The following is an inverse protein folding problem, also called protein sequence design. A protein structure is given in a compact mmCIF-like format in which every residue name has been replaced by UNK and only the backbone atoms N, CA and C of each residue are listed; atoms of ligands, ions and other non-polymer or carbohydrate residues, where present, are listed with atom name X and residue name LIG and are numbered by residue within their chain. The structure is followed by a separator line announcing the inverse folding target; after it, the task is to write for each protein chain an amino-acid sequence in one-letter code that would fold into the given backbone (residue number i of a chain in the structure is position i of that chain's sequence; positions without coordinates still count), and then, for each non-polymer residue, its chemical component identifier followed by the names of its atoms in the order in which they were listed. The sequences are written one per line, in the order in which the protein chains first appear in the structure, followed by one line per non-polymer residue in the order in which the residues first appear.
data_IF_212053479339
#
_entry.id   IF_212053479339
#
_cell.length_a   1.000
_cell.length_b   1.000
_cell.length_c   1.000
_cell.angle_alpha   90.00
_cell.angle_beta   90.00
_cell.angle_gamma   90.00
#
_symmetry.space_group_name_H-M   'P 1'
#
loop_
_entity.id
_entity.type
_entity.pdbx_description
1 polymer ?
#
# COMPACT_ATOMS: atom_id res chain seq x y z
N UNK A 1 35.05 -29.23 -41.47
CA UNK A 1 34.79 -28.00 -41.56
C UNK A 1 33.75 -27.34 -40.70
N UNK A 2 34.22 -27.61 -39.18
CA UNK A 2 33.75 -26.24 -37.82
C UNK A 2 33.98 -25.00 -38.41
N UNK A 3 32.87 -24.05 -38.46
CA UNK A 3 32.88 -22.83 -37.29
C UNK A 3 31.54 -22.37 -37.63
N UNK A 4 30.95 -22.18 -35.99
CA UNK A 4 30.04 -20.89 -35.54
C UNK A 4 30.60 -19.68 -35.87
N UNK A 5 29.36 -19.22 -35.90
CA UNK A 5 29.39 -17.85 -35.33
C UNK A 5 27.67 -17.66 -34.91
N UNK A 6 27.53 -17.24 -33.85
CA UNK A 6 26.74 -16.93 -33.18
C UNK A 6 26.70 -15.06 -32.55
N UNK A 7 25.77 -14.94 -34.12
CA UNK A 7 25.21 -13.01 -33.58
C UNK A 7 24.12 -13.00 -34.43
N UNK A 8 22.87 -12.62 -34.06
CA UNK A 8 22.82 -11.08 -33.32
C UNK A 8 21.48 -11.52 -33.10
N UNK A 9 21.32 -12.01 -31.25
CA UNK A 9 20.22 -11.74 -30.24
C UNK A 9 20.02 -10.13 -30.00
N UNK A 10 19.05 -9.70 -31.00
CA UNK A 10 18.78 -8.87 -30.84
C UNK A 10 18.66 -8.25 -29.06
N UNK A 11 19.21 -7.37 -28.53
CA UNK A 11 19.37 -7.17 -26.90
C UNK A 11 17.87 -6.23 -27.17
N UNK A 12 16.92 -6.88 -27.13
CA UNK A 12 15.79 -6.25 -26.31
C UNK A 12 16.20 -5.78 -24.86
N UNK A 13 16.88 -5.05 -24.75
CA UNK A 13 16.64 -4.47 -23.46
C UNK A 13 15.08 -3.97 -22.80
N UNK A 14 15.12 -4.78 -21.44
CA UNK A 14 14.24 -4.62 -20.97
C UNK A 14 12.83 -2.99 -20.58
N UNK A 15 12.03 -2.93 -21.36
CA UNK A 15 11.65 -1.57 -21.60
C UNK A 15 11.27 -1.08 -19.74
N UNK A 16 12.29 -0.17 -19.41
CA UNK A 16 11.99 0.49 -18.12
C UNK A 16 10.66 0.87 -18.07
N UNK A 17 9.44 0.31 -17.29
CA UNK A 17 8.36 0.86 -17.37
C UNK A 17 7.79 1.86 -16.62
N UNK A 18 8.39 3.23 -16.82
CA UNK A 18 8.37 4.46 -16.31
C UNK A 18 6.99 4.98 -15.66
N UNK A 19 6.56 3.92 -14.89
CA UNK A 19 5.32 4.70 -14.20
C UNK A 19 5.73 5.53 -13.01
N UNK A 20 6.75 5.59 -12.34
CA UNK A 20 7.37 6.79 -11.74
C UNK A 20 7.79 8.14 -12.54
N UNK A 21 6.89 8.24 -13.46
CA UNK A 21 7.89 9.33 -14.00
C UNK A 21 6.85 11.57 -14.24
N UNK A 22 5.25 10.20 -13.76
CA UNK A 22 4.31 11.33 -13.40
C UNK A 22 3.68 11.77 -12.04
N UNK A 23 3.63 10.94 -11.19
CA UNK A 23 3.73 11.32 -9.62
C UNK A 23 4.37 11.03 -9.12
N UNK A 24 4.94 11.77 -8.09
CA UNK A 24 5.51 11.80 -6.89
C UNK A 24 5.30 12.01 -5.84
N UNK A 25 5.82 10.95 -4.59
CA UNK A 25 5.02 10.99 -3.39
C UNK A 25 5.96 11.79 -2.41
N UNK A 26 5.29 12.37 -1.60
CA UNK A 26 5.77 13.01 0.15
C UNK A 26 5.43 12.93 1.09
N UNK A 27 6.05 13.26 2.20
CA UNK A 27 5.30 13.20 3.32
C UNK A 27 4.94 14.73 3.34
N UNK A 28 3.41 15.03 3.83
CA UNK A 28 2.79 16.79 4.07
C UNK A 28 2.42 17.13 5.07
N UNK A 29 3.01 16.38 6.70
CA UNK A 29 2.46 16.81 7.95
C UNK A 29 3.69 18.10 8.19
N UNK A 30 4.81 18.52 7.47
CA UNK A 30 5.16 19.85 7.87
C UNK A 30 4.74 21.14 6.95
N UNK A 31 3.82 20.90 6.21
CA UNK A 31 3.00 21.96 5.23
C UNK A 31 1.33 22.16 5.62
N UNK A 32 0.84 22.72 6.27
CA UNK A 32 -0.64 22.40 7.06
C UNK A 32 -1.45 22.81 5.86
N UNK A 33 -1.19 23.99 4.82
CA UNK A 33 -2.14 24.04 3.73
C UNK A 33 -2.04 22.44 2.85
N UNK A 34 -1.16 21.56 2.54
CA UNK A 34 -1.86 20.84 2.22
C UNK A 34 -1.97 19.39 2.53
N UNK A 35 -1.68 19.63 4.43
CA UNK A 35 -2.39 18.67 5.07
C UNK A 35 -4.26 18.80 5.06
N UNK A 36 -4.57 20.44 4.96
CA UNK A 36 -6.07 20.84 4.90
C UNK A 36 -6.45 20.14 3.28
N UNK A 37 -6.03 20.48 2.15
CA UNK A 37 -6.06 19.66 1.19
C UNK A 37 -6.49 18.69 1.03
N UNK A 38 -5.16 18.15 1.52
CA UNK A 38 -5.37 16.40 2.07
C UNK A 38 -6.94 15.94 2.83
N UNK A 39 -6.99 16.75 3.97
CA UNK A 39 -8.90 16.54 4.56
C UNK A 39 -9.74 16.39 3.86
N UNK A 40 -10.15 18.00 2.69
CA UNK A 40 -10.94 18.35 1.61
C UNK A 40 -10.81 17.44 0.74
N UNK A 41 -10.09 16.46 0.10
CA UNK A 41 -10.03 15.30 -0.69
C UNK A 41 -10.53 14.45 0.09
N UNK A 42 -10.42 13.86 1.33
CA UNK A 42 -10.54 13.16 2.27
C UNK A 42 -12.67 12.95 2.35
N UNK A 43 -12.63 14.34 2.41
CA UNK A 43 -13.89 14.77 2.67
C UNK A 43 -15.04 14.52 1.20
N UNK A 44 -14.62 14.89 0.18
CA UNK A 44 -14.86 14.67 -1.23
C UNK A 44 -14.89 12.99 -0.96
N UNK A 45 -13.96 11.89 -1.32
CA UNK A 45 -13.85 11.04 -1.51
C UNK A 45 -14.92 10.25 -0.04
N UNK A 46 -14.67 10.09 1.09
CA UNK A 46 -15.50 9.41 2.15
C UNK A 46 -16.97 10.02 2.23
N UNK A 47 -17.55 11.38 2.03
CA UNK A 47 -18.48 11.52 2.66
C UNK A 47 -19.41 12.00 1.18
N UNK A 48 -18.93 12.22 0.27
CA UNK A 48 -19.77 13.13 -1.20
C UNK A 48 -19.63 12.05 -1.83
N UNK A 49 -18.54 11.18 -2.31
CA UNK A 49 -18.98 10.12 -3.22
C UNK A 49 -18.73 8.79 -2.60
N UNK A 50 -18.42 8.49 -2.03
CA UNK A 50 -18.20 7.13 -1.37
C UNK A 50 -19.49 6.62 -0.41
N UNK A 51 -19.89 7.99 0.50
CA UNK A 51 -20.96 7.80 1.23
C UNK A 51 -21.21 6.72 2.76
N UNK A 52 -19.41 6.79 2.66
CA UNK A 52 -19.25 6.08 4.26
C UNK A 52 -19.05 6.79 5.57
N UNK A 53 -19.19 7.94 5.29
CA UNK A 53 -19.15 9.16 6.33
C UNK A 53 -21.06 10.11 6.28
N UNK A 54 -21.17 10.70 6.88
CA UNK A 54 -22.36 11.37 7.18
C UNK A 54 -21.95 12.64 6.71
N UNK A 55 -21.62 13.28 5.81
CA UNK A 55 -21.81 15.18 5.13
C UNK A 55 -21.95 16.03 6.18
N UNK A 56 -22.61 16.01 6.78
CA UNK A 56 -23.44 16.57 7.71
C UNK A 56 -22.09 16.72 9.04
N UNK A 57 -21.55 15.48 9.75
CA UNK A 57 -20.56 15.53 10.35
C UNK A 57 -19.45 16.38 10.23
N UNK A 58 -19.44 16.99 9.38
CA UNK A 58 -18.25 17.85 8.78
C UNK A 58 -18.61 18.84 8.24
N UNK A 59 -18.59 20.26 8.80
CA UNK A 59 -19.85 21.40 8.58
C UNK A 59 -18.13 22.27 7.79
N UNK A 60 -17.04 22.00 8.34
CA UNK A 60 -15.50 22.89 7.59
C UNK A 60 -15.62 21.98 6.12
N UNK A 61 -16.36 20.92 5.49
CA UNK A 61 -15.98 19.90 4.55
C UNK A 61 -14.26 19.50 4.64
N UNK A 62 -13.99 19.20 6.10
CA UNK A 62 -12.94 18.93 5.74
C UNK A 62 -12.83 17.76 6.62
N UNK A 63 -12.63 16.14 6.40
CA UNK A 63 -12.41 15.05 6.70
C UNK A 63 -11.36 14.96 7.65
N UNK A 64 -11.12 15.01 9.09
CA UNK A 64 -10.17 14.15 9.77
C UNK A 64 -10.65 13.56 11.39
N UNK A 65 -10.00 12.98 11.86
CA UNK A 65 -10.14 12.09 12.84
C UNK A 65 -9.48 12.18 13.96
N UNK A 66 -9.67 11.16 15.07
CA UNK A 66 -8.42 11.21 16.49
C UNK A 66 -7.50 10.69 16.19
N UNK A 67 -7.14 10.05 14.84
CA UNK A 67 -5.96 9.43 14.75
C UNK A 67 -5.28 10.28 14.08
N UNK A 68 -5.75 11.19 13.29
CA UNK A 68 -4.66 12.24 12.29
C UNK A 68 -3.26 13.07 13.05
N UNK A 69 -3.56 13.47 14.72
CA UNK A 69 -2.36 13.60 15.22
C UNK A 69 -1.36 12.71 15.63
N UNK A 70 -1.86 11.54 15.58
CA UNK A 70 -0.69 10.36 15.77
C UNK A 70 -0.31 9.81 14.30
N UNK A 71 -0.80 10.43 12.65
CA UNK A 71 -0.51 9.66 11.90
C UNK A 71 0.98 10.86 11.14
N UNK A 72 1.38 9.71 9.68
CA UNK A 72 2.05 10.56 9.10
C UNK A 72 1.35 10.59 7.52
N UNK A 73 1.04 11.66 7.16
CA UNK A 73 0.61 11.86 5.86
C UNK A 73 1.23 11.81 4.76
N UNK A 74 0.64 11.20 3.64
CA UNK A 74 1.29 11.05 2.41
C UNK A 74 1.20 11.72 1.35
N UNK A 75 0.95 12.36 0.81
CA UNK A 75 0.28 13.03 -0.94
C UNK A 75 1.29 12.43 -2.40
N UNK A 76 0.71 12.13 -3.24
CA UNK A 76 0.71 12.24 -4.44
C UNK A 76 0.37 13.20 -5.21
N UNK A 77 1.48 14.01 -5.63
CA UNK A 77 1.50 15.43 -6.95
C UNK A 77 1.98 15.13 -8.11
N UNK A 78 1.17 15.23 -9.07
CA UNK A 78 1.62 15.71 -10.44
C UNK A 78 2.62 16.26 -10.73
N UNK A 79 3.15 16.57 -11.90
CA UNK A 79 4.21 17.28 -12.49
C UNK A 79 3.88 18.80 -12.19
N UNK A 80 2.57 19.28 -12.35
CA UNK A 80 1.93 20.80 -11.64
C UNK A 80 2.03 21.01 -10.44
N UNK A 81 2.17 19.66 -9.27
CA UNK A 81 2.35 19.85 -7.74
C UNK A 81 1.05 20.25 -7.60
N UNK A 82 -0.07 19.42 -8.31
CA UNK A 82 -1.18 19.13 -7.94
C UNK A 82 -2.00 17.94 -6.64
N UNK A 83 -2.39 18.28 -5.55
CA UNK A 83 -2.52 16.87 -5.28
C UNK A 83 -3.87 15.92 -6.02
N UNK A 84 -2.52 14.47 -6.45
CA UNK A 84 -3.63 13.88 -7.04
C UNK A 84 -4.42 13.03 -6.55
N UNK A 85 -3.56 12.22 -5.01
CA UNK A 85 -4.31 11.56 -4.03
C UNK A 85 -3.82 11.61 -2.39
N UNK A 86 -4.33 11.32 -2.08
CA UNK A 86 -3.72 10.98 -0.22
C UNK A 86 -3.71 9.78 0.61
N UNK A 87 -3.18 9.65 1.32
CA UNK A 87 -2.97 8.57 2.49
C UNK A 87 -2.22 8.66 3.63
N UNK A 88 -2.68 7.83 4.92
CA UNK A 88 -1.80 8.08 5.99
C UNK A 88 -1.19 6.53 6.36
N UNK A 89 0.13 7.26 7.24
CA UNK A 89 0.59 5.75 8.34
C UNK A 89 0.29 6.17 9.17
N UNK A 90 -0.54 5.15 10.59
CA UNK A 90 -1.48 5.91 11.73
C UNK A 90 -0.14 4.72 12.47
N UNK A 91 0.57 6.04 13.75
CA UNK A 91 1.17 5.45 14.61
C UNK A 91 0.88 4.37 15.91
N UNK A 92 1.69 3.56 16.26
CA UNK A 92 0.48 3.02 17.99
C UNK A 92 0.68 4.76 18.55
N UNK A 93 -0.44 4.80 19.30
CA UNK A 93 -0.72 5.67 20.22
C UNK A 93 -1.69 4.95 21.33
N UNK A 94 -2.25 5.61 22.53
CA UNK A 94 -2.86 5.42 23.20
C UNK A 94 -4.18 4.85 23.17
N UNK A 95 -4.86 5.51 21.66
CA UNK A 95 -5.63 5.15 21.13
C UNK A 95 -5.97 3.90 20.86
N UNK A 96 -4.76 3.24 20.46
CA UNK A 96 -4.50 1.96 19.85
C UNK A 96 -4.47 2.13 18.32
N UNK A 97 -4.94 1.56 17.27
CA UNK A 97 -5.14 1.22 16.05
C UNK A 97 -6.68 1.21 15.63
N UNK A 98 -6.98 2.04 14.52
CA UNK A 98 -8.62 1.64 14.07
C UNK A 98 -9.07 0.19 13.79
N UNK A 99 -8.32 -0.50 13.22
CA UNK A 99 -8.76 -2.12 13.01
C UNK A 99 -8.50 -2.70 14.29
N UNK A 100 -8.22 -2.49 15.34
CA UNK A 100 -7.86 -3.39 16.45
C UNK A 100 -9.22 -2.60 17.80
N UNK A 101 -10.16 -1.69 17.25
CA UNK A 101 -10.90 -1.52 17.94
C UNK A 101 -12.36 -1.36 17.16
N UNK A 102 -12.32 -1.44 15.90
CA UNK A 102 -13.93 -1.67 15.01
C UNK A 102 -13.69 -3.60 14.69
N UNK A 103 -12.49 -4.18 14.35
CA UNK A 103 -12.26 -5.51 13.72
C UNK A 103 -12.25 -6.47 15.29
N UNK A 104 -12.67 -7.75 15.13
CA UNK A 104 -12.10 -9.08 16.14
C UNK A 104 -11.12 -9.38 15.32
N UNK A 105 -10.21 -10.01 15.56
CA UNK A 105 -8.89 -10.81 15.13
C UNK A 105 -8.89 -12.01 15.53
N UNK A 106 -8.34 -13.20 14.61
CA UNK A 106 -8.14 -14.27 15.05
C UNK A 106 -7.52 -14.64 16.12
N UNK A 107 -7.86 -15.67 17.12
CA UNK A 107 -7.15 -15.96 18.28
C UNK A 107 -5.66 -16.02 18.20
N UNK A 108 -5.05 -16.34 16.92
CA UNK A 108 -3.57 -16.67 17.01
C UNK A 108 -3.04 -15.07 16.32
N UNK A 109 -3.61 -15.00 15.73
CA UNK A 109 -3.39 -13.26 15.49
C UNK A 109 -3.31 -12.12 16.32
N UNK A 110 -4.44 -12.13 17.48
CA UNK A 110 -4.78 -11.35 18.79
C UNK A 110 -3.18 -11.74 19.74
N UNK A 111 -2.81 -12.36 19.21
CA UNK A 111 -1.65 -13.08 20.74
C UNK A 111 -0.52 -12.46 20.02
N UNK A 112 -0.08 -12.16 18.74
CA UNK A 112 1.02 -11.46 18.58
C UNK A 112 1.28 -9.79 18.28
N UNK A 113 1.91 -9.43 19.62
CA UNK A 113 2.50 -8.07 19.81
C UNK A 113 3.84 -7.77 19.38
N UNK A 114 4.49 -8.44 18.72
CA UNK A 114 5.85 -8.17 18.37
C UNK A 114 6.31 -7.76 17.49
N UNK A 115 7.36 -6.45 17.18
CA UNK A 115 7.27 -6.05 16.48
C UNK A 115 7.00 -4.58 16.43
N UNK A 116 6.98 -3.65 15.33
CA UNK A 116 6.34 -2.31 15.48
C UNK A 116 5.08 -2.10 14.29
N UNK A 117 4.26 -2.38 14.81
CA UNK A 117 2.91 -2.50 13.49
C UNK A 117 2.72 -1.06 13.10
N UNK A 118 2.06 -0.61 12.43
CA UNK A 118 1.05 0.39 11.98
C UNK A 118 0.30 0.40 11.26
N UNK A 119 -0.78 0.88 11.19
CA UNK A 119 -1.94 0.92 10.05
C UNK A 119 -2.50 2.25 9.12
N UNK A 120 -2.36 1.53 7.57
CA UNK A 120 -2.66 2.38 6.58
C UNK A 120 -4.40 2.50 6.05
N UNK A 121 -4.26 3.74 6.70
CA UNK A 121 -5.81 4.03 6.17
C UNK A 121 -5.87 5.39 4.95
N UNK A 122 -6.92 5.93 5.17
CA UNK A 122 -7.63 6.92 3.90
C UNK A 122 -6.89 7.39 2.76
N UNK A 123 -6.82 6.07 2.16
CA UNK A 123 -6.45 5.79 0.81
C UNK A 123 -7.25 6.48 -0.19
N UNK A 124 -7.49 7.88 -0.71
CA UNK A 124 -7.91 8.64 -1.99
C UNK A 124 -7.55 9.06 -2.87
N UNK A 125 -8.26 9.34 -4.15
CA UNK A 125 -7.14 9.50 -5.16
C UNK A 125 -8.43 10.32 -5.61
N UNK A 126 -8.52 11.10 -6.60
CA UNK A 126 -9.46 12.48 -6.73
C UNK A 126 -9.82 12.04 -8.01
N UNK A 127 -11.42 12.24 -8.21
CA UNK A 127 -12.09 12.00 -9.75
C UNK A 127 -10.93 12.27 -10.52
N UNK A 128 -10.38 13.31 -10.72
CA UNK A 128 -9.55 14.17 -12.07
C UNK A 128 -8.95 12.88 -12.76
N UNK A 129 -8.11 11.82 -11.71
CA UNK A 129 -7.05 11.23 -12.06
C UNK A 129 -7.78 9.50 -12.23
N UNK A 130 -9.31 9.43 -11.80
CA UNK A 130 -10.03 8.28 -11.75
C UNK A 130 -10.82 7.80 -13.60
N UNK A 131 -10.87 8.86 -14.26
CA UNK A 131 -10.74 8.73 -15.56
C UNK A 131 -10.75 10.80 -16.50
N UNK A 132 -9.77 10.58 -16.85
CA UNK A 132 -9.52 11.85 -18.29
C UNK A 132 -9.12 11.29 -19.30
N UNK A 133 -8.95 11.78 -20.52
CA UNK A 133 -8.63 11.82 -21.68
C UNK A 133 -8.35 10.22 -22.69
N UNK A 134 -8.47 10.15 -23.59
CA UNK A 134 -8.54 8.87 -24.73
C UNK A 134 -7.24 8.59 -24.78
N UNK A 135 -6.19 8.79 -24.30
CA UNK A 135 -4.62 8.39 -24.15
C UNK A 135 -4.28 8.17 -22.82
N UNK A 136 -4.59 6.84 -22.53
CA UNK A 136 -3.99 6.07 -21.44
C UNK A 136 -4.54 5.86 -20.17
N UNK A 137 -4.60 4.25 -19.79
CA UNK A 137 -5.68 4.13 -19.24
C UNK A 137 -5.30 3.39 -17.79
N UNK A 138 -4.12 4.82 -17.53
CA UNK A 138 -3.40 4.13 -16.35
C UNK A 138 -3.21 5.11 -15.29
N UNK A 139 -3.73 6.40 -15.37
CA UNK A 139 -3.41 7.20 -14.47
C UNK A 139 -4.00 7.14 -12.84
N UNK A 140 -4.87 6.95 -12.74
CA UNK A 140 -5.10 5.94 -11.06
C UNK A 140 -4.31 5.05 -10.22
N UNK A 141 -4.08 4.23 -11.51
CA UNK A 141 -3.02 2.92 -11.16
C UNK A 141 -1.92 3.76 -10.69
N UNK A 142 -1.59 4.65 -11.42
CA UNK A 142 -0.10 5.39 -11.07
C UNK A 142 -0.29 6.15 -10.12
N UNK A 143 -1.07 6.77 -9.79
CA UNK A 143 -1.46 7.59 -8.65
C UNK A 143 -1.21 7.14 -6.93
N UNK A 144 -2.04 5.40 -7.57
CA UNK A 144 -2.20 4.73 -6.29
C UNK A 144 -1.07 3.88 -5.89
N UNK A 145 -0.34 3.39 -6.46
CA UNK A 145 1.34 2.65 -6.55
C UNK A 145 2.02 4.21 -6.23
N UNK A 146 2.04 5.25 -6.67
CA UNK A 146 2.41 6.25 -5.74
C UNK A 146 2.42 6.46 -4.42
N UNK A 147 0.96 6.58 -3.85
CA UNK A 147 1.02 6.56 -2.51
C UNK A 147 1.81 5.45 -1.73
N UNK A 148 1.19 4.33 -2.57
CA UNK A 148 1.56 2.81 -1.72
C UNK A 148 3.10 2.75 -1.41
N UNK A 149 3.99 3.43 -2.49
CA UNK A 149 5.50 3.68 -2.34
C UNK A 149 5.65 4.75 -1.36
N UNK A 150 4.68 6.22 -1.19
CA UNK A 150 5.03 7.15 -0.41
C UNK A 150 4.72 6.27 1.37
N UNK A 151 4.16 5.63 1.21
CA UNK A 151 3.33 4.84 2.43
C UNK A 151 4.72 3.82 2.33
N UNK A 152 5.21 2.96 2.01
CA UNK A 152 6.38 2.02 2.08
C UNK A 152 7.61 3.03 3.02
N UNK A 153 7.93 3.72 1.59
CA UNK A 153 9.04 4.88 2.85
C UNK A 153 8.90 5.17 3.65
N UNK A 154 7.65 5.71 4.48
CA UNK A 154 7.39 6.37 5.49
C UNK A 154 7.57 5.26 6.30
N UNK A 155 7.21 4.21 6.18
CA UNK A 155 6.98 3.03 7.14
C UNK A 155 8.16 2.42 7.31
N UNK A 156 8.90 2.41 6.41
CA UNK A 156 10.56 1.89 6.16
C UNK A 156 11.74 3.00 7.39
N UNK A 157 11.01 4.46 7.33
CA UNK A 157 11.78 5.28 7.87
C UNK A 157 11.46 5.35 9.71
N UNK A 158 10.62 5.05 9.73
CA UNK A 158 9.86 4.61 11.01
C UNK A 158 9.95 3.29 12.00
N UNK A 159 11.19 2.34 11.01
CA UNK A 159 11.16 0.91 11.43
C UNK A 159 10.17 0.38 11.06
N UNK A 160 9.15 0.52 10.81
CA UNK A 160 7.90 0.02 10.78
C UNK A 160 8.11 -1.99 10.75
N UNK A 161 7.37 -2.85 11.53
CA UNK A 161 7.73 -3.89 11.12
C UNK A 161 6.52 -4.67 10.12
N UNK A 162 5.12 -4.15 10.21
CA UNK A 162 4.11 -4.54 9.55
C UNK A 162 3.41 -3.53 9.34
N UNK A 163 2.09 -3.48 7.91
CA UNK A 163 0.98 -3.07 7.98
C UNK A 163 -0.05 -3.44 8.22
N UNK A 164 -1.12 -2.94 9.16
CA UNK A 164 -2.20 -3.32 9.70
C UNK A 164 -2.86 -2.28 7.76
N UNK A 165 -4.17 -3.04 8.21
CA UNK A 165 -5.29 -2.05 7.37
C UNK A 165 -6.73 -3.06 7.48
N UNK A 166 -7.87 -2.12 7.16
CA UNK A 166 -9.29 -2.84 6.91
C UNK A 166 -9.63 -2.47 6.01
N UNK A 167 -9.84 -3.28 4.80
CA UNK A 167 -10.34 -3.15 3.18
C UNK A 167 -10.96 -4.17 2.91
N UNK A 168 -11.72 -3.01 1.57
CA UNK A 168 -13.12 -4.52 1.10
C UNK A 168 -11.95 -5.45 0.30
N UNK A 169 -12.71 -6.42 -0.53
CA UNK A 169 -12.15 -7.50 -1.27
C UNK A 169 -11.13 -7.08 -2.50
N UNK A 170 -12.63 -6.16 -2.74
CA UNK A 170 -11.99 -6.03 -4.21
C UNK A 170 -10.35 -5.39 -4.44
N UNK A 171 -10.22 -4.52 -2.99
CA UNK A 171 -8.96 -3.77 -3.12
C UNK A 171 -7.99 -4.30 -2.85
N UNK A 172 -8.18 -5.28 -2.17
CA UNK A 172 -7.11 -6.48 -1.10
C UNK A 172 -6.76 -7.05 -3.00
N UNK A 173 -8.06 -7.52 -3.50
CA UNK A 173 -7.42 -8.50 -4.53
C UNK A 173 -6.40 -7.90 -5.73
N UNK A 174 -6.67 -6.54 -5.55
CA UNK A 174 -5.79 -5.76 -6.72
C UNK A 174 -4.45 -5.85 -6.39
N UNK A 175 -4.48 -5.19 -4.76
CA UNK A 175 -2.73 -5.15 -4.15
C UNK A 175 -2.55 -6.67 -3.88
N UNK A 176 -3.14 -8.17 -4.24
CA UNK A 176 -2.03 -8.68 -4.07
C UNK A 176 -1.63 -9.40 -5.48
N UNK A 177 -2.46 -9.28 -6.68
CA UNK A 177 -2.27 -9.30 -7.93
C UNK A 177 -1.14 -8.27 -8.50
N UNK A 178 -0.90 -7.14 -7.89
CA UNK A 178 0.51 -6.20 -7.74
C UNK A 178 1.37 -6.36 -6.90
N UNK A 179 1.40 -7.53 -6.25
CA UNK A 179 2.56 -8.24 -5.35
C UNK A 179 2.34 -8.00 -4.06
N UNK A 180 1.88 -7.22 -3.56
CA UNK A 180 1.69 -6.58 -2.00
C UNK A 180 0.76 -8.15 -1.04
N UNK A 181 2.30 -8.88 -0.64
CA UNK A 181 1.46 -9.77 0.32
C UNK A 181 0.54 -9.56 1.76
N UNK A 182 -0.73 -10.41 1.58
CA UNK A 182 -1.57 -9.50 2.74
C UNK A 182 -2.04 -11.10 3.19
N UNK A 183 -2.02 -11.27 4.43
CA UNK A 183 -2.70 -12.39 5.54
C UNK A 183 -3.75 -11.53 6.16
N UNK A 184 -4.94 -12.11 6.20
CA UNK A 184 -6.30 -12.03 7.06
C UNK A 184 -6.07 -12.79 7.79
N UNK A 185 -5.99 -11.46 8.89
CA UNK A 185 -6.29 -11.43 10.53
C UNK A 185 -7.60 -11.95 11.26
N UNK A 186 -8.60 -11.55 10.70
CA UNK A 186 -9.63 -11.51 11.36
C UNK A 186 -11.23 -11.44 10.05
N UNK A 187 -12.67 -11.83 10.97
CA UNK A 187 -13.64 -11.94 10.16
C UNK A 187 -13.69 -10.49 9.57
N UNK A 188 -14.79 -11.03 8.09
CA UNK A 188 -15.27 -9.38 7.55
C UNK A 188 -16.05 -8.74 8.77
N UNK A 189 -16.10 -7.58 8.70
CA UNK A 189 -17.07 -6.51 9.86
C UNK A 189 -17.46 -5.58 9.13
N UNK A 190 -18.70 -5.11 9.39
CA UNK A 190 -19.22 -3.89 8.67
C UNK A 190 -18.66 -2.21 9.62
N UNK A 191 -17.67 -1.98 8.72
CA UNK A 191 -17.15 -0.89 9.29
C UNK A 191 -17.10 0.26 7.51
N UNK A 192 -17.62 1.16 7.77
CA UNK A 192 -18.14 1.92 6.88
C UNK A 192 -18.12 1.17 5.27
N UNK A 193 -19.21 0.19 5.97
CA UNK A 193 -19.05 -0.80 4.47
C UNK A 193 -18.35 -2.09 5.41
N UNK A 194 -18.68 -3.04 4.08
CA UNK A 194 -17.98 -4.67 4.29
C UNK A 194 -16.44 -4.44 3.89
N UNK A 195 -15.55 -4.74 5.09
CA UNK A 195 -14.19 -4.87 5.22
C UNK A 195 -13.60 -5.91 6.13
N UNK A 196 -12.85 -6.55 5.45
CA UNK A 196 -11.86 -7.22 6.86
C UNK A 196 -10.94 -6.98 7.26
N UNK A 197 -10.27 -7.51 8.24
CA UNK A 197 -8.64 -6.80 8.78
C UNK A 197 -7.02 -7.54 8.08
N UNK A 198 -6.38 -7.16 7.36
CA UNK A 198 -5.02 -7.91 6.92
C UNK A 198 -4.09 -6.91 7.48
N UNK A 199 -2.99 -8.08 8.00
CA UNK A 199 -1.76 -7.41 7.90
C UNK A 199 -0.70 -8.05 6.70
N UNK A 200 -0.13 -7.29 6.88
CA UNK A 200 1.33 -7.50 5.98
C UNK A 200 2.52 -7.33 6.38
N UNK A 201 4.11 -8.49 6.25
CA UNK A 201 4.94 -8.51 6.82
C UNK A 201 6.09 -7.17 5.58
N UNK A 202 6.42 -6.14 6.12
CA UNK A 202 7.57 -5.59 4.88
C UNK A 202 9.13 -6.02 4.81
N UNK A 203 8.91 -7.46 5.69
CA UNK A 203 10.25 -8.52 5.03
C UNK A 203 9.94 -9.07 3.94
N UNK A 204 8.47 -9.42 3.97
CA UNK A 204 7.96 -10.15 2.92
C UNK A 204 7.95 -9.43 1.94
N UNK A 205 6.98 -8.34 2.06
CA UNK A 205 7.18 -6.96 0.88
C UNK A 205 8.28 -6.60 0.50
N UNK A 206 9.85 -6.91 0.87
CA UNK A 206 11.36 -6.47 0.84
C UNK A 206 11.29 -7.58 0.09
N UNK A 207 11.41 -8.78 -0.22
CA UNK A 207 11.81 -10.18 -0.90
C UNK A 207 10.76 -10.56 -2.12
N UNK A 208 9.69 -9.70 -2.01
CA UNK A 208 8.85 -9.75 -3.13
C UNK A 208 9.61 -8.42 -4.31
N UNK A 209 10.18 -7.14 -3.75
CA UNK A 209 10.46 -6.16 -4.24
C UNK A 209 11.61 -6.62 -5.03
N UNK A 210 12.65 -7.84 -4.10
CA UNK A 210 14.05 -8.52 -4.56
C UNK A 210 14.16 -9.22 -5.03
N UNK A 211 12.89 -10.11 -5.44
CA UNK A 211 12.23 -11.10 -6.70
C UNK A 211 12.16 -10.64 -7.93
N UNK A 212 11.89 -9.08 -8.37
CA UNK A 212 11.87 -8.65 -9.41
C UNK A 212 10.90 -9.73 -10.40
N UNK A 213 9.97 -9.76 -9.78
CA UNK A 213 8.39 -10.35 -10.39
C UNK A 213 7.54 -8.99 -10.67
N UNK A 214 7.92 -8.07 -9.84
CA UNK A 214 6.88 -7.09 -10.29
C UNK A 214 7.33 -5.69 -10.23
N UNK A 215 7.87 -5.57 -11.81
CA UNK A 215 8.37 -4.21 -12.14
C UNK A 215 8.26 -2.94 -11.76
N UNK A 216 7.12 -2.76 -11.76
CA UNK A 216 6.16 -1.66 -11.04
C UNK A 216 6.87 -1.25 -9.30
N UNK A 217 7.42 -2.38 -8.72
CA UNK A 217 7.71 -2.40 -7.17
C UNK A 217 9.11 -1.68 -7.15
N UNK A 218 10.20 -1.95 -8.19
CA UNK A 218 11.56 -1.54 -8.23
C UNK A 218 11.39 -0.29 -7.63
N UNK A 219 10.22 0.95 -8.57
CA UNK A 219 10.33 2.10 -8.00
C UNK A 219 10.35 2.69 -6.22
N UNK A 220 9.87 1.74 -5.27
CA UNK A 220 9.62 1.75 -4.39
C UNK A 220 10.92 1.93 -3.60
N UNK A 221 12.09 1.98 -4.44
CA UNK A 221 13.25 1.69 -3.41
C UNK A 221 13.83 3.19 -3.58
N UNK A 222 13.24 4.09 -4.83
CA UNK A 222 13.89 5.17 -5.57
C UNK A 222 13.63 6.13 -4.55
N UNK A 223 14.52 6.96 -3.76
CA UNK A 223 14.63 8.19 -2.84
C UNK A 223 14.58 7.22 -1.67
N UNK A 224 14.98 6.37 -0.99
CA UNK A 224 14.78 5.69 -0.01
C UNK A 224 16.01 5.55 0.50
N UNK A 225 16.60 5.75 1.67
CA UNK A 225 18.06 5.97 1.96
C UNK A 225 18.64 4.05 1.79
N UNK A 226 20.19 4.27 1.49
CA UNK A 226 20.47 3.10 1.18
C UNK A 226 20.38 1.83 2.28
N UNK A 227 20.55 2.18 3.77
CA UNK A 227 20.17 1.84 4.61
C UNK A 227 19.08 1.10 5.45
N UNK A 228 17.97 1.77 4.59
CA UNK A 228 16.51 1.14 4.44
C UNK A 228 16.40 0.18 3.55
N UNK A 229 17.03 0.14 2.47
CA UNK A 229 16.96 -0.89 1.31
C UNK A 229 16.92 -2.20 1.17
N UNK A 230 15.69 -3.07 1.02
CA UNK A 230 15.74 -4.11 0.94
C UNK A 230 17.05 -4.86 0.69
N UNK A 231 17.87 -5.51 1.32
CA UNK A 231 18.70 -6.63 0.76
C UNK A 231 18.88 -7.78 1.17
N UNK A 232 18.99 -8.61 -0.16
CA UNK A 232 19.43 -10.16 0.01
C UNK A 232 19.94 -11.01 1.55
N UNK A 233 18.82 -11.49 2.14
CA UNK A 233 18.94 -12.32 2.83
C UNK A 233 20.00 -13.51 2.77
N UNK A 234 21.08 -13.93 3.69
CA UNK A 234 21.34 -15.02 4.03
C UNK A 234 20.53 -15.64 4.65
N UNK A 235 19.89 -17.00 4.48
CA UNK A 235 18.23 -17.26 5.26
C UNK A 235 19.42 -18.05 6.51
N UNK A 236 18.24 -17.73 7.56
CA UNK A 236 19.14 -18.33 8.84
C UNK A 236 19.27 -19.79 8.77
N UNK A 237 19.92 -20.49 9.65
CA UNK A 237 19.67 -21.89 9.54
C UNK A 237 18.29 -22.08 10.14
N UNK A 238 17.99 -23.12 9.35
CA UNK A 238 16.33 -23.55 9.66
C UNK A 238 15.31 -23.11 9.09
N UNK A 239 16.09 -21.94 7.79
CA UNK A 239 14.75 -21.37 6.99
C UNK A 239 14.63 -21.87 5.42
N UNK A 240 14.36 -23.49 5.23
CA UNK A 240 13.80 -23.59 3.88
C UNK A 240 13.37 -22.83 2.91
N UNK A 241 13.77 -22.10 2.23
CA UNK A 241 12.93 -21.39 0.95
C UNK A 241 12.68 -22.44 0.19
N UNK A 242 11.81 -23.07 0.28
CA UNK A 242 10.40 -23.43 -0.89
C UNK A 242 10.09 -22.53 -1.38
N UNK A 243 10.63 -22.75 -3.10
CA UNK A 243 9.77 -21.67 -3.63
C UNK A 243 8.64 -22.99 -4.84
N UNK A 244 7.70 -22.99 -4.17
CA UNK A 244 6.51 -23.58 -5.16
C UNK A 244 6.51 -22.62 -6.53
N UNK A 245 6.36 -23.62 -7.54
CA UNK A 245 6.61 -23.17 -8.79
C UNK A 245 5.08 -21.99 -9.43
N UNK A 246 4.05 -21.59 -8.19
CA UNK A 246 3.43 -20.66 -8.55
C UNK A 246 3.55 -19.51 -7.17
N UNK A 247 4.55 -19.30 -6.85
CA UNK A 247 4.92 -18.09 -5.87
C UNK A 247 4.25 -17.56 -5.58
N UNK A 248 2.78 -18.12 -4.90
CA UNK A 248 1.95 -17.52 -3.91
C UNK A 248 1.54 -18.45 -2.64
N UNK A 249 1.74 -18.16 -1.50
CA UNK A 249 0.78 -18.89 -1.01
C UNK A 249 -0.49 -18.36 -0.69
N UNK A 250 -1.73 -19.00 -1.55
CA UNK A 250 -2.71 -18.93 -0.92
C UNK A 250 -3.56 -20.16 -0.27
N UNK A 251 -3.72 -19.61 1.40
CA UNK A 251 -4.28 -20.36 1.79
C UNK A 251 -5.73 -19.90 1.42
N UNK A 252 -6.75 -20.76 0.93
CA UNK A 252 -7.80 -20.88 0.81
C UNK A 252 -7.95 -22.18 1.66
N UNK A 253 -9.11 -21.50 2.56
CA UNK A 253 -9.52 -21.85 3.66
C UNK A 253 -9.72 -24.00 3.26
N UNK A 254 -9.46 -24.71 3.96
CA UNK A 254 -10.23 -26.25 4.25
C UNK A 254 -12.12 -25.92 3.65
N UNK A 255 -12.15 -26.63 3.17
CA UNK A 255 -13.46 -27.08 2.52
C UNK A 255 -14.05 -27.74 3.71
N UNK A 256 -14.48 -27.11 4.66
CA UNK A 256 -15.69 -28.27 5.62
C UNK A 256 -16.03 -29.06 4.78
N UNK A 257 -15.89 -30.42 4.97
CA UNK A 257 -16.19 -31.43 3.98
C UNK A 257 -17.07 -31.69 5.68
N UNK A 258 -18.69 -31.75 5.50
CA UNK A 258 -19.42 -32.34 6.11
C UNK A 258 -19.21 -33.58 6.42
#
# INVERSE_FOLDING_TARGET
MMRDDSSLLLNAAPRSTASSRYFQARTIDGAPELLEQSYALRYQVYCLERKFLNADDYPAHLEFDEFDPHSIHVGAFDAAGVLAGTARVIKMSALGFPVLSRCSLFPHDARSTAGMPVEIGRLSVSRNYNRRSGERRDGCGDVFLTLLKGLYQATKRLGATHWLAATERSLLRMLVQQGFPARLIGPESDYFGLVSPYRMDLREFDDVILSNRFPALQDFVIGLEPELRPDYRTPGPGETVAMDRSGFRINLGEEVQT
#
